data_IF_139243282464
#
_entry.id   IF_139243282464
#
_cell.length_a   1.000
_cell.length_b   1.000
_cell.length_c   1.000
_cell.angle_alpha   90.00
_cell.angle_beta   90.00
_cell.angle_gamma   90.00
#
_symmetry.space_group_name_H-M   'P 1'
#
loop_
_entity.id
_entity.type
_entity.pdbx_description
1 polymer ?
#
# COMPACT_ATOMS: atom_id res chain seq x y z
N UNK A 1 21.20 -16.43 9.76
CA UNK A 1 20.25 -15.89 8.71
C UNK A 1 19.13 -16.85 8.15
N UNK A 2 19.00 -18.47 8.30
CA UNK A 2 17.65 -19.29 8.34
C UNK A 2 16.94 -18.69 9.55
N UNK A 3 17.20 -18.43 10.38
CA UNK A 3 15.77 -18.24 11.90
C UNK A 3 15.36 -16.46 11.49
N UNK A 4 16.40 -16.07 10.89
CA UNK A 4 15.72 -14.65 10.75
C UNK A 4 14.84 -14.48 9.53
N UNK A 5 14.88 -14.98 8.61
CA UNK A 5 14.14 -15.47 7.31
C UNK A 5 12.83 -15.94 7.48
N UNK A 6 12.71 -16.84 8.73
CA UNK A 6 11.77 -17.36 9.26
C UNK A 6 10.44 -16.90 10.48
N UNK A 7 11.63 -15.95 10.93
CA UNK A 7 10.52 -15.08 11.42
C UNK A 7 9.55 -13.81 10.83
N UNK A 8 10.64 -13.46 10.00
CA UNK A 8 10.17 -12.52 8.92
C UNK A 8 8.93 -13.06 8.17
N UNK A 9 9.10 -14.24 7.69
CA UNK A 9 7.87 -15.12 6.75
C UNK A 9 6.82 -15.00 7.65
N UNK A 10 6.76 -15.73 9.03
CA UNK A 10 5.78 -15.75 10.15
C UNK A 10 5.08 -14.58 10.24
N UNK A 11 5.72 -13.41 10.45
CA UNK A 11 4.87 -11.92 10.87
C UNK A 11 3.96 -12.05 10.22
N UNK A 12 4.85 -11.73 8.11
CA UNK A 12 3.82 -11.53 7.28
C UNK A 12 2.59 -12.85 6.98
N UNK A 13 2.55 -13.58 7.37
CA UNK A 13 1.36 -14.54 7.23
C UNK A 13 0.39 -13.83 8.67
N UNK A 14 1.24 -14.25 9.74
CA UNK A 14 0.21 -13.07 10.83
C UNK A 14 -0.31 -12.31 10.46
N UNK A 15 0.15 -11.28 9.78
CA UNK A 15 -0.30 -10.03 9.32
C UNK A 15 -1.68 -10.20 8.25
N UNK A 16 -1.41 -10.80 7.26
CA UNK A 16 -2.51 -11.26 6.57
C UNK A 16 -3.65 -11.75 7.51
N UNK A 17 -3.32 -12.88 7.98
CA UNK A 17 -4.45 -13.43 8.98
C UNK A 17 -5.21 -12.36 10.12
N UNK A 18 -4.64 -11.53 10.76
CA UNK A 18 -4.96 -10.51 11.18
C UNK A 18 -5.76 -9.74 10.60
N UNK A 19 -5.69 -9.06 9.57
CA UNK A 19 -6.71 -8.43 7.96
C UNK A 19 -7.94 -9.46 7.87
N UNK A 20 -7.76 -10.83 8.24
CA UNK A 20 -8.53 -11.05 8.02
C UNK A 20 -10.02 -11.22 9.34
N UNK A 21 -9.27 -11.70 9.98
CA UNK A 21 -10.04 -11.54 11.36
C UNK A 21 -10.60 -10.29 12.23
N UNK A 22 -9.96 -9.40 11.82
CA UNK A 22 -10.46 -7.67 12.09
C UNK A 22 -11.44 -7.46 11.24
N UNK A 23 -11.71 -8.26 9.89
CA UNK A 23 -12.90 -7.54 9.04
C UNK A 23 -11.91 -6.57 8.44
N UNK A 24 -11.49 -5.93 8.38
CA UNK A 24 -11.01 -4.59 8.01
C UNK A 24 -11.95 -3.84 6.65
N UNK A 25 -12.31 -2.75 6.86
CA UNK A 25 -13.33 -2.04 6.14
C UNK A 25 -12.43 -0.95 5.25
N UNK A 26 -11.66 -0.84 4.14
CA UNK A 26 -11.06 0.40 3.41
C UNK A 26 -12.18 1.52 3.13
N UNK A 27 -12.48 2.55 4.03
CA UNK A 27 -13.55 3.62 3.53
C UNK A 27 -12.64 5.31 3.20
N UNK A 28 -12.89 5.17 1.46
CA UNK A 28 -12.51 6.11 0.32
C UNK A 28 -13.19 7.31 0.53
N UNK A 29 -12.68 8.44 0.81
CA UNK A 29 -13.76 9.61 0.28
C UNK A 29 -13.44 10.12 -1.62
N UNK A 30 -14.71 9.99 -1.87
CA UNK A 30 -14.87 10.42 -3.62
C UNK A 30 -13.88 11.69 -3.96
N UNK A 31 -14.59 12.74 -2.74
CA UNK A 31 -14.55 14.29 -2.84
C UNK A 31 -12.71 14.43 -3.05
N UNK A 32 -11.73 13.31 -2.52
CA UNK A 32 -10.48 13.17 -2.71
C UNK A 32 -9.77 13.49 -3.93
N UNK A 33 -9.07 14.72 -4.18
CA UNK A 33 -7.94 14.81 -5.50
C UNK A 33 -7.53 13.24 -5.62
N UNK A 34 -6.88 12.46 -4.82
CA UNK A 34 -5.80 11.36 -5.21
C UNK A 34 -7.18 10.60 -5.61
N UNK A 35 -7.86 10.37 -4.85
CA UNK A 35 -9.27 9.84 -5.52
C UNK A 35 -9.51 9.27 -6.74
N UNK A 36 -10.23 10.75 -6.98
CA UNK A 36 -10.49 10.83 -8.45
C UNK A 36 -9.25 10.90 -9.53
N UNK A 37 -7.97 11.02 -9.19
CA UNK A 37 -6.97 11.02 -10.27
C UNK A 37 -6.38 9.17 -10.10
N UNK A 38 -6.55 8.65 -9.15
CA UNK A 38 -6.34 7.20 -9.32
C UNK A 38 -7.90 6.80 -10.07
N UNK A 39 -8.93 6.87 -10.14
CA UNK A 39 -10.15 6.82 -11.01
C UNK A 39 -9.62 6.73 -12.82
N UNK A 40 -9.23 8.34 -12.48
CA UNK A 40 -8.60 8.06 -14.29
C UNK A 40 -7.77 7.48 -14.36
N UNK A 41 -6.22 7.30 -13.50
CA UNK A 41 -5.50 6.38 -13.60
C UNK A 41 -5.95 5.12 -14.36
N UNK A 42 -6.27 4.43 -13.75
CA UNK A 42 -7.26 3.00 -13.77
C UNK A 42 -7.72 3.01 -15.12
N UNK A 43 -8.54 4.00 -15.77
CA UNK A 43 -8.96 3.58 -17.11
C UNK A 43 -7.94 4.28 -18.08
N UNK A 44 -6.52 4.73 -17.75
CA UNK A 44 -5.60 4.95 -18.62
C UNK A 44 -4.47 3.95 -19.03
N UNK A 45 -3.77 3.75 -19.86
CA UNK A 45 -2.95 2.70 -20.27
C UNK A 45 -1.91 2.42 -18.92
N UNK A 46 -1.75 3.25 -18.15
CA UNK A 46 -0.87 2.89 -16.64
C UNK A 46 -1.41 3.04 -15.81
N UNK A 47 -1.55 1.96 -16.47
CA UNK A 47 -2.59 0.45 -14.48
C UNK A 47 -1.36 0.42 -13.84
N UNK A 48 -0.11 0.30 -13.80
CA UNK A 48 0.56 -0.15 -13.12
C UNK A 48 0.43 1.10 -11.65
N UNK A 49 1.14 2.32 -12.21
CA UNK A 49 1.30 3.34 -11.81
C UNK A 49 -0.40 3.45 -10.65
N UNK A 50 -1.57 3.09 -11.39
CA UNK A 50 -2.88 3.07 -10.47
C UNK A 50 -2.48 2.26 -9.36
N UNK A 51 -2.35 1.05 -9.47
CA UNK A 51 -1.68 -0.11 -8.83
C UNK A 51 -1.38 0.62 -7.55
N UNK A 52 0.00 0.87 -8.22
CA UNK A 52 1.31 1.68 -7.04
C UNK A 52 0.76 2.69 -5.65
N UNK A 53 -0.20 3.56 -7.00
CA UNK A 53 -1.08 4.44 -5.92
C UNK A 53 -2.39 3.62 -4.89
N UNK A 54 -2.84 2.72 -5.28
CA UNK A 54 -3.78 2.72 -4.56
C UNK A 54 -3.20 1.53 -3.26
N UNK A 55 -2.13 0.65 -3.73
CA UNK A 55 -1.04 -0.32 -2.52
C UNK A 55 -0.61 1.51 -1.39
N UNK A 56 -0.06 2.30 -2.06
CA UNK A 56 0.42 3.21 -1.10
C UNK A 56 -0.71 3.94 0.02
N UNK A 57 -2.51 4.25 -0.80
CA UNK A 57 -3.00 4.21 0.00
C UNK A 57 -3.74 3.55 1.00
N UNK A 58 -3.99 2.46 1.11
CA UNK A 58 -4.21 1.49 1.87
C UNK A 58 -3.12 1.22 2.80
N UNK A 59 -1.95 1.08 2.51
CA UNK A 59 -0.32 1.46 3.08
C UNK A 59 -0.63 2.47 4.18
N UNK A 60 -1.43 3.86 3.73
CA UNK A 60 -1.03 5.07 4.39
C UNK A 60 -2.71 4.80 5.60
N UNK A 61 -3.49 4.15 5.42
CA UNK A 61 -4.44 4.14 5.92
C UNK A 61 -3.86 2.82 7.07
N UNK A 62 -3.21 1.60 6.91
CA UNK A 62 -2.81 0.83 7.60
C UNK A 62 -1.66 1.44 8.67
N UNK A 63 -0.97 2.09 7.65
CA UNK A 63 -0.39 3.08 9.23
C UNK A 63 -0.90 3.94 10.54
N UNK A 64 -1.74 4.54 9.69
CA UNK A 64 -2.72 5.52 10.69
C UNK A 64 -3.88 4.48 11.76
N UNK A 65 -4.19 3.69 11.16
CA UNK A 65 -4.57 2.20 12.32
C UNK A 65 -3.92 1.94 12.89
N UNK A 66 -2.80 1.87 13.52
CA UNK A 66 -1.67 1.28 13.85
C UNK A 66 -1.98 -0.35 13.70
N UNK A 67 -1.85 -0.06 12.64
CA UNK A 67 -1.83 -2.03 12.12
C UNK A 67 -0.40 -2.78 11.38
N UNK A 68 0.32 -1.58 11.42
CA UNK A 68 1.85 -1.76 10.52
C UNK A 68 2.97 -1.99 11.62
N UNK A 69 3.34 -2.95 11.96
CA UNK A 69 4.50 -3.16 12.71
C UNK A 69 6.29 -2.34 12.59
N UNK A 70 6.22 -2.00 11.15
CA UNK A 70 7.45 -1.50 10.52
C UNK A 70 7.45 -0.68 9.85
N UNK A 71 6.85 0.29 9.71
CA UNK A 71 6.42 1.20 8.78
C UNK A 71 7.40 1.22 7.43
N UNK A 72 8.76 1.43 7.88
CA UNK A 72 9.81 1.62 7.00
C UNK A 72 9.94 0.49 5.49
N UNK A 73 9.66 -0.28 5.84
CA UNK A 73 9.01 -1.38 4.63
C UNK A 73 8.27 -1.49 3.89
N UNK A 74 7.40 0.18 3.70
CA UNK A 74 7.06 0.93 3.17
C UNK A 74 7.72 1.55 2.55
N UNK A 75 8.89 2.05 2.78
CA UNK A 75 9.40 3.37 1.97
C UNK A 75 10.16 2.44 0.54
N UNK A 76 10.57 1.66 0.17
CA UNK A 76 10.54 1.05 -1.13
C UNK A 76 9.77 1.71 -1.97
N UNK A 77 8.02 1.09 -1.57
CA UNK A 77 6.97 1.16 -2.06
C UNK A 77 6.54 2.15 -2.67
N UNK A 78 6.75 3.87 -1.60
CA UNK A 78 6.53 5.00 -2.44
C UNK A 78 7.70 5.29 -2.87
N UNK A 79 9.03 5.12 -2.63
CA UNK A 79 10.35 5.74 -2.83
C UNK A 79 9.85 5.18 -5.16
N UNK A 80 9.47 3.96 -5.07
CA UNK A 80 9.49 3.50 -6.14
C UNK A 80 8.17 4.31 -6.99
N UNK A 81 7.22 4.53 -6.25
CA UNK A 81 6.24 5.14 -6.72
C UNK A 81 6.24 6.59 -6.90
N UNK A 82 7.12 7.07 -6.17
CA UNK A 82 7.69 8.46 -6.88
C UNK A 82 8.66 8.87 -7.95
N UNK A 83 9.82 7.93 -8.10
CA UNK A 83 10.17 8.06 -9.44
C UNK A 83 9.07 7.74 -10.43
N UNK A 84 8.09 6.91 -10.40
CA UNK A 84 7.36 6.21 -11.38
C UNK A 84 6.80 7.96 -12.02
N UNK A 85 5.92 8.36 -10.67
CA UNK A 85 5.11 9.62 -11.27
C UNK A 85 6.03 10.60 -12.20
N UNK A 86 7.57 10.91 -11.43
CA UNK A 86 8.47 11.66 -12.35
C UNK A 86 8.90 11.35 -13.56
N UNK A 87 8.96 10.31 -13.43
CA UNK A 87 9.19 9.82 -15.66
C UNK A 87 8.59 10.56 -16.27
N UNK A 88 7.52 10.93 -16.20
CA UNK A 88 6.41 11.65 -16.74
C UNK A 88 6.67 13.57 -16.63
N UNK A 89 7.50 13.90 -15.98
CA UNK A 89 8.02 15.34 -16.19
C UNK A 89 9.29 15.57 -16.62
#
# INVERSE_FOLDING_TARGET
VRHFLKTNLLQRDKQKEIYKVLQLNFDINPKHILIKKLYTLQKSTNTELATMLAQQLIDNAMITAGLVEDPRLMLTGLNKLLEKVLEKY
#
